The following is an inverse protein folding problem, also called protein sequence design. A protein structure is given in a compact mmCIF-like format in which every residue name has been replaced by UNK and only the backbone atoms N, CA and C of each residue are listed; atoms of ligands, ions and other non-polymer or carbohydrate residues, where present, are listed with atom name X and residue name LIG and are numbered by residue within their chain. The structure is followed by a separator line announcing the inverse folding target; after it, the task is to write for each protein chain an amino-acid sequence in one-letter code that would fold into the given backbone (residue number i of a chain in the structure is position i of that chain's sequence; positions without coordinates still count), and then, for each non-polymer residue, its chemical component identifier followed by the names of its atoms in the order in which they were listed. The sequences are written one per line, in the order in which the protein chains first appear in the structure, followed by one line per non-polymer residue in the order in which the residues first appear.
data_IF_893258165026
#
_entry.id   IF_893258165026
#
_cell.length_a   1.000
_cell.length_b   1.000
_cell.length_c   1.000
_cell.angle_alpha   90.00
_cell.angle_beta   90.00
_cell.angle_gamma   90.00
#
_symmetry.space_group_name_H-M   'P 1'
#
loop_
_entity.id
_entity.type
_entity.pdbx_description
1 polymer ?
#
# COMPACT_ATOMS: atom_id res chain seq x y z
N UNK A 1 -7.95 -29.26 -7.86
CA UNK A 1 -7.56 -27.76 -7.74
C UNK A 1 -8.97 -26.89 -8.29
N UNK A 2 -9.95 -27.39 -9.15
CA UNK A 2 -10.92 -26.52 -9.80
C UNK A 2 -11.64 -26.58 -9.10
N UNK A 3 -12.29 -27.74 -8.00
CA UNK A 3 -13.31 -27.80 -7.01
C UNK A 3 -12.70 -26.90 -5.65
N UNK A 4 -11.53 -26.60 -5.35
CA UNK A 4 -11.26 -25.78 -4.54
C UNK A 4 -11.76 -24.18 -4.33
N UNK A 5 -11.29 -23.88 -6.07
CA UNK A 5 -11.42 -22.52 -6.31
C UNK A 5 -12.83 -22.12 -6.04
N UNK A 6 -13.96 -23.39 -6.22
CA UNK A 6 -15.27 -22.76 -6.23
C UNK A 6 -15.55 -22.45 -4.59
N UNK A 7 -15.29 -23.62 -3.44
CA UNK A 7 -15.10 -23.77 -2.46
C UNK A 7 -14.97 -22.29 -2.01
N UNK A 8 -13.48 -21.79 -1.60
CA UNK A 8 -13.15 -20.73 -1.06
C UNK A 8 -14.04 -19.00 -1.51
N UNK A 9 -14.10 -19.25 -3.19
CA UNK A 9 -15.18 -18.12 -3.82
C UNK A 9 -16.05 -18.56 -2.90
N UNK A 10 -16.85 -19.43 -2.76
CA UNK A 10 -18.23 -19.26 -2.48
C UNK A 10 -18.28 -19.13 -0.71
N UNK A 11 -17.01 -19.51 -0.12
CA UNK A 11 -16.56 -18.70 0.94
C UNK A 11 -16.72 -17.24 1.62
N UNK A 12 -15.68 -16.51 0.53
CA UNK A 12 -15.69 -15.26 0.57
C UNK A 12 -17.02 -14.42 0.22
N UNK A 13 -17.61 -14.98 -0.36
CA UNK A 13 -18.70 -14.45 -1.43
C UNK A 13 -19.86 -14.09 0.22
N UNK A 14 -20.21 -15.64 0.75
CA UNK A 14 -20.91 -15.51 1.74
C UNK A 14 -20.49 -14.62 2.61
N UNK A 15 -18.58 -14.41 3.38
CA UNK A 15 -18.03 -13.69 4.12
C UNK A 15 -18.76 -12.21 3.97
N UNK A 16 -18.77 -11.72 2.46
CA UNK A 16 -18.64 -10.52 2.43
C UNK A 16 -20.35 -9.67 2.24
N UNK A 17 -21.06 -10.89 1.81
CA UNK A 17 -22.83 -10.76 1.97
C UNK A 17 -22.92 -10.29 3.14
N UNK A 18 -23.23 -8.43 3.03
CA UNK A 18 -23.87 -7.78 4.23
C UNK A 18 -23.09 -6.79 5.14
N UNK A 19 -21.51 -7.21 4.30
CA UNK A 19 -20.33 -6.38 4.69
C UNK A 19 -19.75 -5.11 3.76
N UNK A 20 -20.41 -5.47 2.27
CA UNK A 20 -19.91 -4.80 1.28
C UNK A 20 -20.46 -2.99 1.66
N UNK A 21 -21.43 -2.52 2.76
CA UNK A 21 -21.67 -1.12 2.96
C UNK A 21 -20.47 -0.68 4.06
N UNK A 22 -19.99 -1.55 4.33
CA UNK A 22 -18.42 -0.82 5.28
C UNK A 22 -17.51 -0.86 4.54
N UNK A 23 -16.94 -2.14 3.73
CA UNK A 23 -15.61 -2.17 3.18
C UNK A 23 -15.45 -1.06 1.97
N UNK A 24 -16.81 -1.20 1.39
CA UNK A 24 -16.50 0.03 0.14
C UNK A 24 -16.20 1.12 0.40
N UNK A 25 -16.75 2.08 1.42
CA UNK A 25 -16.09 2.89 1.82
C UNK A 25 -15.20 3.52 2.34
N UNK A 26 -14.48 2.16 3.34
CA UNK A 26 -13.23 2.38 3.73
C UNK A 26 -11.94 2.49 2.55
N UNK A 27 -12.81 1.67 1.50
CA UNK A 27 -11.70 1.58 0.26
C UNK A 27 -11.66 3.15 -0.30
N UNK A 28 -12.79 3.59 -0.44
CA UNK A 28 -12.79 4.96 -1.19
C UNK A 28 -11.95 5.70 -0.85
N UNK A 29 -12.24 5.88 1.14
CA UNK A 29 -11.34 6.70 1.86
C UNK A 29 -9.70 6.97 1.89
N UNK A 30 -9.52 5.43 1.93
CA UNK A 30 -8.21 4.84 1.29
C UNK A 30 -7.99 5.70 -0.21
N UNK A 31 -8.83 5.59 -0.73
CA UNK A 31 -8.15 6.10 -2.13
C UNK A 31 -8.28 7.64 -2.32
N UNK A 32 -9.09 8.12 -1.79
CA UNK A 32 -9.09 9.71 -1.66
C UNK A 32 -7.75 10.06 -0.79
N UNK A 33 -7.70 9.40 0.35
CA UNK A 33 -6.04 10.09 0.97
C UNK A 33 -5.31 9.42 0.26
N UNK A 34 -4.95 8.75 -0.65
CA UNK A 34 -3.95 8.19 -1.12
C UNK A 34 -3.44 9.19 -2.61
N UNK A 35 -4.67 9.20 -3.18
CA UNK A 35 -5.01 9.97 -4.22
C UNK A 35 -4.95 11.31 -4.36
N UNK A 36 -5.28 11.99 -3.38
CA UNK A 36 -5.26 13.81 -2.81
C UNK A 36 -4.01 13.80 -2.46
N UNK A 37 -2.65 13.18 -1.84
CA UNK A 37 -1.78 13.41 -1.43
C UNK A 37 -0.72 13.39 -2.98
N UNK A 38 -1.04 12.44 -3.20
CA UNK A 38 -0.48 11.59 -4.55
C UNK A 38 -0.78 13.29 -5.69
N UNK A 39 -1.60 13.56 -5.59
CA UNK A 39 -2.33 14.88 -6.70
C UNK A 39 -2.05 16.24 -5.83
N UNK A 40 -1.74 16.42 -4.60
CA UNK A 40 -0.91 17.28 -4.11
C UNK A 40 0.65 17.16 -4.08
N UNK A 41 1.27 16.36 -4.30
CA UNK A 41 2.69 16.03 -4.54
C UNK A 41 3.26 15.97 -6.43
N UNK A 42 2.02 15.67 -7.33
CA UNK A 42 2.25 16.21 -8.81
C UNK A 42 2.21 17.22 -9.01
N UNK A 43 1.31 18.01 -8.15
CA UNK A 43 1.21 19.46 -8.56
C UNK A 43 2.39 20.45 -8.45
N UNK A 44 3.47 19.91 -7.47
CA UNK A 44 5.06 20.27 -7.14
C UNK A 44 6.03 19.81 -7.96
N UNK A 45 5.64 18.90 -8.62
CA UNK A 45 6.39 17.69 -9.76
C UNK A 45 7.22 18.86 -10.89
N UNK A 46 8.30 19.02 -11.10
CA UNK A 46 8.82 19.44 -12.69
C UNK A 46 8.25 18.63 -13.49
N UNK A 47 7.75 20.30 -14.21
CA UNK A 47 6.88 19.09 -15.95
C UNK A 47 7.96 19.39 -16.91
N UNK A 48 7.87 18.73 -17.55
CA UNK A 48 8.79 18.76 -19.25
C UNK A 48 8.03 18.21 -20.26
N UNK A 49 8.08 18.91 -21.21
CA UNK A 49 7.36 18.95 -22.30
C UNK A 49 8.39 18.31 -23.40
N UNK A 50 7.71 17.43 -24.12
CA UNK A 50 8.59 16.49 -25.63
C UNK A 50 8.09 17.05 -26.88
N UNK A 51 9.21 18.25 -27.44
CA UNK A 51 8.97 18.57 -28.68
C UNK A 51 9.17 16.97 -29.54
N UNK A 52 7.97 16.72 -30.15
CA UNK A 52 7.97 15.56 -31.15
C UNK A 52 8.82 15.95 -32.79
N UNK A 53 9.62 17.41 -32.88
CA UNK A 53 9.88 17.66 -34.18
C UNK A 53 10.93 17.71 -33.72
N UNK A 54 11.95 17.89 -32.35
CA UNK A 54 13.05 18.50 -32.51
C UNK A 54 13.81 17.12 -31.71
N UNK A 55 12.97 16.30 -31.19
CA UNK A 55 12.92 15.34 -29.67
C UNK A 55 13.53 15.72 -28.73
N UNK A 56 13.30 17.26 -28.43
CA UNK A 56 14.04 17.79 -27.21
C UNK A 56 13.23 17.94 -25.90
N UNK A 57 14.08 17.89 -24.96
CA UNK A 57 12.82 17.98 -23.88
C UNK A 57 12.95 18.80 -22.68
N UNK A 58 12.08 20.06 -22.52
CA UNK A 58 11.97 21.37 -23.02
C UNK A 58 11.72 21.07 -21.20
N UNK A 59 12.14 21.96 -20.00
CA UNK A 59 11.55 21.77 -18.68
C UNK A 59 10.48 23.31 -18.75
N UNK A 60 8.97 23.03 -18.86
CA UNK A 60 8.12 24.12 -18.98
C UNK A 60 7.84 24.53 -17.12
N UNK A 61 8.15 24.00 -16.31
CA UNK A 61 7.70 23.91 -14.98
C UNK A 61 8.66 23.57 -13.85
N UNK A 62 9.56 23.82 -13.35
CA UNK A 62 10.56 23.77 -12.44
C UNK A 62 10.29 22.64 -11.22
N UNK A 63 8.67 23.21 -11.12
CA UNK A 63 8.05 22.97 -9.74
C UNK A 63 8.60 23.68 -8.43
N UNK A 64 8.78 22.76 -7.10
CA UNK A 64 9.07 23.05 -5.95
C UNK A 64 9.74 21.50 -5.54
N UNK A 65 11.25 20.98 -5.68
CA UNK A 65 11.46 20.67 -5.21
C UNK A 65 11.44 19.90 -3.99
N UNK A 66 11.43 20.51 -3.04
CA UNK A 66 11.43 20.62 -1.70
C UNK A 66 10.22 20.27 -0.97
N UNK A 67 9.21 20.93 -1.43
CA UNK A 67 7.57 20.52 -1.44
C UNK A 67 7.00 19.06 -1.72
N UNK A 68 7.87 18.75 -2.81
CA UNK A 68 7.88 17.32 -3.61
C UNK A 68 8.49 16.01 -2.44
N UNK A 69 9.60 16.71 -1.82
CA UNK A 69 10.15 16.09 -0.87
C UNK A 69 9.68 15.52 -0.04
N UNK A 70 9.05 17.21 0.82
CA UNK A 70 8.23 16.67 1.80
C UNK A 70 7.17 15.88 2.01
N UNK A 71 5.99 16.04 0.76
CA UNK A 71 4.69 15.51 0.49
C UNK A 71 5.14 13.99 0.15
N UNK A 72 6.15 13.70 -0.70
CA UNK A 72 6.56 12.26 -0.98
C UNK A 72 7.17 11.94 0.44
N UNK A 73 7.68 11.62 1.33
CA UNK A 73 7.55 11.66 2.56
C UNK A 73 6.16 11.59 3.31
N UNK A 74 5.89 12.36 3.54
CA UNK A 74 4.55 12.06 4.24
C UNK A 74 3.52 11.03 3.23
N UNK A 75 3.59 11.12 1.66
CA UNK A 75 3.25 9.85 1.26
C UNK A 75 3.55 8.76 1.09
N UNK A 76 4.56 8.58 2.01
CA UNK A 76 4.92 7.10 2.33
C UNK A 76 4.95 6.75 3.68
N UNK A 77 4.78 7.93 4.61
CA UNK A 77 4.60 6.96 5.35
C UNK A 77 2.68 7.03 5.84
N UNK A 78 1.82 7.59 5.10
CA UNK A 78 0.82 7.67 5.19
C UNK A 78 0.14 6.20 4.29
N UNK A 79 0.92 6.16 3.46
CA UNK A 79 1.08 5.03 2.45
C UNK A 79 1.14 3.44 3.13
N UNK A 80 2.05 3.37 3.65
CA UNK A 80 2.42 2.46 4.92
C UNK A 80 1.20 2.50 5.54
N UNK A 81 0.50 3.08 6.81
CA UNK A 81 -0.48 2.76 7.49
C UNK A 81 -1.39 2.70 6.51
N UNK A 82 -1.92 2.91 5.39
CA UNK A 82 -2.90 2.72 4.82
C UNK A 82 -3.38 1.24 4.11
N UNK A 83 -1.83 0.79 4.14
CA UNK A 83 -1.53 -0.27 3.65
C UNK A 83 -1.73 -2.07 4.84
N UNK A 84 -0.97 -1.62 6.05
CA UNK A 84 -1.32 -1.98 6.95
C UNK A 84 -2.84 -2.37 7.70
N UNK A 85 -3.74 -1.27 7.76
CA UNK A 85 -4.93 -0.67 7.98
C UNK A 85 -5.90 -1.72 7.14
N UNK A 86 -5.72 -1.24 5.34
CA UNK A 86 -6.29 -2.37 4.43
C UNK A 86 -6.27 -3.73 4.93
N UNK A 87 -4.87 -4.33 5.28
CA UNK A 87 -4.57 -5.54 5.26
C UNK A 87 -5.48 -6.54 6.29
N UNK A 88 -5.83 -5.44 7.73
CA UNK A 88 -6.51 -5.80 8.76
C UNK A 88 -7.62 -5.70 8.39
N UNK A 89 -8.22 -5.07 7.59
CA UNK A 89 -9.54 -5.02 7.20
C UNK A 89 -9.83 -6.10 6.16
N UNK A 90 -8.97 -6.45 5.26
CA UNK A 90 -9.02 -7.85 4.61
C UNK A 90 -9.17 -9.02 5.71
N UNK A 91 -8.66 -9.46 6.47
CA UNK A 91 -8.28 -10.30 7.71
C UNK A 91 -9.61 -10.54 8.19
N UNK A 92 -9.99 -9.43 8.86
CA UNK A 92 -11.53 -9.14 9.47
C UNK A 92 -12.63 -9.51 8.54
N UNK A 93 -12.46 -9.09 7.32
CA UNK A 93 -14.00 -9.67 6.62
C UNK A 93 -13.42 -11.18 6.34
N UNK A 94 -12.43 -11.66 6.17
CA UNK A 94 -12.23 -13.00 6.04
C UNK A 94 -12.50 -14.00 6.84
N UNK A 95 -12.17 -13.29 8.50
CA UNK A 95 -12.72 -14.38 9.14
C UNK A 95 -14.21 -14.44 9.60
N UNK A 96 -15.03 -13.67 9.15
CA UNK A 96 -16.54 -13.27 9.39
C UNK A 96 -16.70 -12.19 10.16
N UNK A 97 -15.84 -11.30 10.39
CA UNK A 97 -15.93 -9.94 11.13
C UNK A 97 -16.44 -8.77 10.79
N UNK A 98 -16.95 -8.11 10.99
CA UNK A 98 -17.50 -6.75 10.46
C UNK A 98 -16.75 -5.88 10.95
N UNK A 99 -16.04 -5.18 10.07
CA UNK A 99 -15.05 -4.06 10.21
C UNK A 99 -15.53 -3.08 10.40
N UNK A 100 -14.94 -1.89 11.25
CA UNK A 100 -15.37 -1.04 12.00
C UNK A 100 -14.65 0.11 11.06
N UNK A 101 -15.14 1.29 10.56
CA UNK A 101 -14.53 2.05 9.88
C UNK A 101 -13.67 3.11 11.04
N UNK A 102 -13.80 3.48 12.18
CA UNK A 102 -13.39 4.16 13.08
C UNK A 102 -12.25 3.01 13.62
N UNK A 103 -11.94 1.91 13.90
CA UNK A 103 -11.46 0.84 14.57
C UNK A 103 -10.39 0.83 13.51
N UNK A 104 -10.43 0.79 11.93
CA UNK A 104 -9.28 0.13 11.27
C UNK A 104 -8.56 1.62 10.94
N UNK A 105 -9.33 2.88 10.83
CA UNK A 105 -8.50 3.87 10.76
C UNK A 105 -7.85 4.71 11.88
N UNK A 106 -8.10 3.98 13.07
CA UNK A 106 -7.49 4.14 14.01
C UNK A 106 -6.40 3.53 14.20
N UNK A 107 -6.84 2.02 13.85
CA UNK A 107 -5.71 0.87 14.41
C UNK A 107 -4.21 1.51 13.55
N UNK A 108 -4.50 1.82 12.17
CA UNK A 108 -3.18 1.81 11.43
C UNK A 108 -2.52 2.94 12.21
N UNK A 109 -3.14 4.19 13.08
CA UNK A 109 -2.32 5.02 13.37
C UNK A 109 -1.98 4.74 14.84
N UNK A 110 -2.72 4.31 15.75
CA UNK A 110 -2.23 3.75 17.13
C UNK A 110 -1.62 2.37 17.78
N UNK A 111 -1.82 1.59 16.90
CA UNK A 111 -1.55 0.13 17.25
C UNK A 111 0.09 -0.27 17.20
N UNK A 112 0.84 0.26 15.51
CA UNK A 112 1.65 -0.27 15.07
C UNK A 112 2.24 1.12 14.11
N UNK A 113 2.05 1.86 13.60
CA UNK A 113 2.18 2.98 12.83
C UNK A 113 3.69 2.82 11.87
N UNK A 114 5.24 2.79 13.89
CA UNK A 114 6.38 2.66 13.73
C UNK A 114 6.67 1.05 12.90
N UNK A 115 6.22 0.25 13.54
CA UNK A 115 6.68 -1.28 12.51
C UNK A 115 6.21 -1.51 10.90
N UNK A 116 4.61 -0.75 11.08
CA UNK A 116 4.01 -0.44 9.52
C UNK A 116 4.98 0.03 8.77
N UNK A 117 6.01 1.14 9.11
CA UNK A 117 6.78 2.54 8.38
C UNK A 117 8.18 1.84 8.38
N UNK A 118 8.38 1.03 8.87
CA UNK A 118 9.72 0.34 9.41
C UNK A 118 9.42 -0.68 7.80
N UNK A 119 8.62 -2.02 8.25
CA UNK A 119 8.42 -3.15 6.89
C UNK A 119 7.98 -2.49 5.93
N UNK A 120 7.93 -1.66 5.79
CA UNK A 120 7.35 -0.65 4.47
C UNK A 120 8.87 -0.53 4.01
N UNK A 121 9.15 0.51 4.35
CA UNK A 121 11.06 0.95 4.16
C UNK A 121 12.09 -0.04 3.73
N UNK A 122 12.21 -1.59 5.02
CA UNK A 122 13.14 -2.56 4.74
C UNK A 122 12.31 -3.14 3.42
N UNK A 123 11.03 -3.62 3.20
CA UNK A 123 10.24 -4.05 1.84
C UNK A 123 10.58 -3.41 0.46
N UNK A 124 10.70 -2.25 0.49
CA UNK A 124 11.32 -1.30 -0.42
C UNK A 124 12.43 -1.42 -0.37
N UNK A 125 13.42 -1.24 0.15
CA UNK A 125 14.91 -1.25 0.44
C UNK A 125 15.16 -2.51 -0.21
N UNK A 126 14.78 -3.98 0.46
CA UNK A 126 15.16 -5.24 -0.75
C UNK A 126 14.55 -4.85 -1.83
N UNK A 127 13.68 -4.95 -2.33
CA UNK A 127 12.59 -4.83 -3.49
C UNK A 127 13.58 -4.28 -4.37
N UNK A 128 14.02 -3.12 -4.12
CA UNK A 128 14.94 -2.28 -4.98
C UNK A 128 16.59 -3.08 -5.04
N UNK A 129 16.99 -3.59 -4.01
CA UNK A 129 18.03 -4.12 -4.36
C UNK A 129 17.99 -5.32 -4.89
N UNK A 130 17.20 -5.68 -5.25
CA UNK A 130 16.69 -6.91 -6.09
C UNK A 130 16.23 -6.22 -7.78
N UNK A 131 15.88 -5.63 -7.84
CA UNK A 131 15.25 -4.70 -9.00
C UNK A 131 16.83 -4.44 -9.47
N UNK A 132 17.70 -3.86 -8.51
CA UNK A 132 18.94 -3.45 -8.66
C UNK A 132 20.14 -4.19 -9.77
N UNK A 133 20.10 -5.95 -8.81
CA UNK A 133 20.61 -6.70 -9.23
C UNK A 133 20.17 -7.37 -10.48
N UNK A 134 18.95 -7.87 -10.99
CA UNK A 134 18.10 -8.11 -11.67
C UNK A 134 16.77 -7.71 -12.10
N UNK A 135 15.92 -7.34 -12.71
CA UNK A 135 14.65 -6.88 -13.11
C UNK A 135 13.83 -8.22 -12.23
N UNK A 136 13.75 -9.38 -13.59
CA UNK A 136 12.60 -10.20 -13.34
C UNK A 136 12.32 -10.61 -11.68
N UNK A 137 14.07 -10.92 -10.50
CA UNK A 137 13.76 -11.44 -9.15
C UNK A 137 13.26 -10.70 -8.37
N UNK A 138 13.78 -9.14 -9.49
CA UNK A 138 12.88 -7.58 -8.13
C UNK A 138 11.14 -7.95 -8.43
N UNK A 139 10.97 -8.58 -9.44
CA UNK A 139 9.16 -8.42 -9.44
C UNK A 139 9.19 -9.68 -8.46
N UNK A 140 9.66 -10.62 -8.51
CA UNK A 140 9.48 -12.14 -7.71
C UNK A 140 9.66 -11.64 -6.45
N UNK A 141 10.54 -11.28 -5.76
CA UNK A 141 10.37 -10.59 -4.28
C UNK A 141 9.32 -9.26 -4.03
N UNK A 142 8.99 -8.40 -4.58
CA UNK A 142 8.10 -7.67 -4.53
C UNK A 142 6.67 -8.32 -4.47
N UNK A 143 6.41 -9.37 -4.54
CA UNK A 143 5.23 -9.91 -4.56
C UNK A 143 5.60 -11.19 -3.09
N UNK A 144 6.59 -11.27 -2.91
CA UNK A 144 6.76 -12.55 -2.04
C UNK A 144 6.72 -11.50 -0.78
N UNK A 145 7.15 -10.36 -0.67
CA UNK A 145 7.01 -9.28 0.15
C UNK A 145 6.03 -8.60 0.76
N UNK A 146 5.43 -8.92 -0.15
CA UNK A 146 3.74 -8.44 -0.28
C UNK A 146 3.00 -8.98 1.03
N UNK A 147 3.41 -10.65 0.94
CA UNK A 147 3.20 -11.40 2.13
C UNK A 147 3.31 -10.95 3.43
N UNK A 148 4.55 -10.62 3.55
CA UNK A 148 5.17 -9.84 5.00
C UNK A 148 4.32 -9.02 6.40
N UNK A 149 3.19 -8.24 5.22
CA UNK A 149 2.06 -7.63 6.09
C UNK A 149 1.07 -8.17 6.56
N UNK A 150 0.45 -9.06 5.65
CA UNK A 150 -0.27 -10.34 6.29
C UNK A 150 0.07 -11.21 7.47
N UNK A 151 1.16 -11.33 7.50
CA UNK A 151 1.89 -11.56 8.64
C UNK A 151 1.89 -10.99 9.96
N UNK A 152 2.25 -9.34 9.63
CA UNK A 152 2.46 -8.40 10.48
C UNK A 152 1.21 -8.44 10.75
N UNK A 153 0.08 -8.44 10.64
CA UNK A 153 -1.05 -8.23 11.27
C UNK A 153 -1.68 -9.07 12.14
N UNK A 154 -1.12 -10.90 11.12
CA UNK A 154 -1.20 -11.43 12.24
C UNK A 154 -0.40 -11.96 13.51
N UNK A 155 0.72 -11.74 13.19
CA UNK A 155 1.44 -11.90 14.72
C UNK A 155 2.22 -10.85 15.15
N UNK A 156 1.57 -9.94 15.92
CA UNK A 156 1.97 -8.51 16.30
C UNK A 156 3.10 -8.66 17.19
N UNK A 157 3.69 -9.66 17.53
CA UNK A 157 4.74 -9.56 18.51
C UNK A 157 5.83 -10.02 17.35
N UNK A 158 5.74 -10.27 16.35
CA UNK A 158 7.08 -10.05 15.57
C UNK A 158 7.81 -8.83 15.07
N UNK A 159 8.93 -9.10 15.24
CA UNK A 159 9.98 -7.87 14.38
C UNK A 159 9.61 -7.74 13.11
N UNK A 160 9.52 -6.21 12.39
CA UNK A 160 9.32 -6.12 10.85
C UNK A 160 10.61 -7.15 10.27
N UNK A 161 11.63 -7.32 10.55
CA UNK A 161 12.45 -8.24 9.68
C UNK A 161 12.42 -9.71 9.71
N UNK A 162 11.97 -10.62 11.02
CA UNK A 162 11.03 -11.68 11.19
C UNK A 162 9.79 -11.65 10.61
N UNK A 163 9.25 -10.76 10.14
CA UNK A 163 8.14 -10.83 8.97
C UNK A 163 8.44 -11.06 7.18
N UNK A 164 9.68 -10.70 7.84
CA UNK A 164 10.21 -10.68 6.16
C UNK A 164 10.74 -12.06 5.38
N UNK A 165 10.94 -12.55 6.85
CA UNK A 165 11.85 -14.61 6.76
C UNK A 165 10.60 -15.28 6.51
#
# INVERSE_FOLDING_TARGET
MKEMRHVYKEKAVTNMVGKYSVVIPIILIFGIITGGLSTLTNNYRPKYEIDWTTFERTLVDSGNPALVLVFSLIAFLVGAIVIYASTKMYIQTANNETPVIEDILVVGLKEDPFRSIVLQFIISLFTMLWTLLFIIPGIVKSYAYSMSFYIAVLKPELSANDALD
#
